data_IF_515400647091
#
_entry.id   IF_515400647091
#
_cell.length_a   1.000
_cell.length_b   1.000
_cell.length_c   1.000
_cell.angle_alpha   90.00
_cell.angle_beta   90.00
_cell.angle_gamma   90.00
#
_symmetry.space_group_name_H-M   'P 1'
#
loop_
_entity.id
_entity.type
_entity.pdbx_description
1 polymer ?
#
# COMPACT_ATOMS: atom_id res chain seq x y z
N UNK A 1 5.88 -28.92 20.46
CA UNK A 1 5.12 -27.63 19.62
C UNK A 1 5.04 -28.54 18.04
N UNK A 2 4.35 -28.84 17.55
CA UNK A 2 3.94 -29.56 16.44
C UNK A 2 4.88 -28.69 15.15
N UNK A 3 5.17 -28.69 14.13
CA UNK A 3 5.30 -27.55 12.90
C UNK A 3 4.24 -27.25 12.58
N UNK A 4 2.70 -27.62 13.31
CA UNK A 4 1.79 -26.67 12.31
C UNK A 4 1.02 -25.81 13.55
N UNK A 5 2.00 -26.03 14.74
CA UNK A 5 1.43 -25.06 15.91
C UNK A 5 2.05 -24.20 15.51
N UNK A 6 3.73 -24.22 15.51
CA UNK A 6 4.32 -23.05 14.96
C UNK A 6 4.26 -22.00 13.63
N UNK A 7 3.67 -23.40 13.22
CA UNK A 7 2.93 -22.05 11.92
C UNK A 7 1.52 -21.59 11.93
N UNK A 8 0.83 -21.64 12.81
CA UNK A 8 -0.40 -21.19 13.08
C UNK A 8 -0.08 -19.87 14.34
N UNK A 9 1.02 -19.47 15.06
CA UNK A 9 1.49 -19.32 15.94
C UNK A 9 2.25 -17.63 14.69
N UNK A 10 2.95 -18.00 14.52
CA UNK A 10 3.42 -17.51 13.37
C UNK A 10 2.62 -16.68 12.01
N UNK A 11 2.02 -17.17 12.15
CA UNK A 11 0.60 -16.56 10.88
C UNK A 11 -0.09 -15.44 11.68
N UNK A 12 -0.61 -15.80 13.18
CA UNK A 12 -1.06 -14.80 14.44
C UNK A 12 -0.34 -13.55 14.42
N UNK A 13 0.93 -14.13 14.63
CA UNK A 13 1.93 -12.83 15.12
C UNK A 13 2.19 -11.80 14.11
N UNK A 14 2.86 -12.78 12.71
CA UNK A 14 2.47 -11.69 11.74
C UNK A 14 1.30 -10.66 11.80
N UNK A 15 0.48 -11.00 11.09
CA UNK A 15 -1.42 -10.22 11.36
C UNK A 15 -1.01 -9.54 11.80
N UNK A 16 -0.86 -9.38 13.81
CA UNK A 16 -0.59 -8.31 15.03
C UNK A 16 0.62 -7.31 14.62
N UNK A 17 1.41 -7.81 14.49
CA UNK A 17 2.72 -7.33 13.94
C UNK A 17 2.53 -6.21 12.71
N UNK A 18 1.72 -6.77 11.39
CA UNK A 18 1.56 -5.91 10.34
C UNK A 18 0.33 -4.82 10.97
N UNK A 19 -0.60 -5.15 11.73
CA UNK A 19 -2.31 -4.08 11.92
C UNK A 19 -1.14 -3.37 13.01
N UNK A 20 -0.25 -2.93 13.93
CA UNK A 20 0.80 -2.45 14.34
C UNK A 20 1.56 -1.45 13.97
N UNK A 21 2.80 -2.26 13.18
CA UNK A 21 3.87 -1.49 12.59
C UNK A 21 3.21 -0.65 11.20
N UNK A 22 2.41 -1.16 10.58
CA UNK A 22 1.74 -0.30 9.27
C UNK A 22 1.18 1.41 9.69
N UNK A 23 0.64 1.35 11.09
CA UNK A 23 0.22 2.84 11.50
C UNK A 23 1.42 3.06 12.28
N UNK A 24 2.27 2.61 12.20
CA UNK A 24 3.36 3.68 13.21
C UNK A 24 4.01 3.73 11.70
N UNK A 25 4.43 2.83 10.97
CA UNK A 25 5.16 3.50 9.60
C UNK A 25 4.78 4.51 8.78
N UNK A 26 3.60 4.43 8.59
CA UNK A 26 2.74 5.99 8.39
C UNK A 26 3.21 6.86 8.82
N UNK A 27 2.94 6.65 10.55
CA UNK A 27 3.49 7.80 11.46
C UNK A 27 4.78 8.35 11.33
N UNK A 28 6.08 7.33 10.99
CA UNK A 28 7.03 7.73 10.96
C UNK A 28 7.37 8.51 9.64
N UNK A 29 6.68 8.39 8.63
CA UNK A 29 6.87 8.68 7.19
C UNK A 29 6.02 10.36 7.25
N UNK A 30 4.83 10.84 8.70
CA UNK A 30 4.85 12.09 8.17
C UNK A 30 5.16 13.01 9.16
N UNK A 31 5.78 12.06 10.54
CA UNK A 31 6.67 13.29 11.34
C UNK A 31 8.20 13.39 10.73
N UNK A 32 8.66 12.86 9.33
CA UNK A 32 9.60 13.17 8.67
C UNK A 32 9.16 14.19 7.57
N UNK A 33 8.24 14.34 7.24
CA UNK A 33 7.36 15.20 5.81
C UNK A 33 7.62 16.55 6.77
N UNK A 34 7.07 16.32 7.89
CA UNK A 34 6.84 17.14 8.77
C UNK A 34 8.12 18.44 9.15
N UNK A 35 8.86 17.40 9.55
CA UNK A 35 10.20 17.65 9.69
C UNK A 35 10.90 18.58 8.68
N UNK A 36 10.94 17.71 7.41
CA UNK A 36 11.84 18.32 6.23
C UNK A 36 10.76 19.98 6.00
N UNK A 37 9.63 19.75 5.92
CA UNK A 37 9.14 21.17 5.23
C UNK A 37 9.44 22.25 6.62
N UNK A 38 9.28 21.78 7.88
CA UNK A 38 9.96 22.85 8.73
C UNK A 38 11.61 23.21 8.56
N UNK A 39 12.31 22.55 7.50
CA UNK A 39 13.37 22.40 7.48
C UNK A 39 14.11 23.39 6.20
N UNK A 40 12.94 23.21 5.08
CA UNK A 40 13.30 23.23 3.93
C UNK A 40 12.02 24.74 3.86
N UNK A 41 11.21 24.49 4.43
CA UNK A 41 10.29 25.47 4.32
C UNK A 41 9.21 25.03 2.90
N UNK A 42 9.06 24.00 2.00
CA UNK A 42 8.47 23.32 1.40
C UNK A 42 8.21 21.60 1.26
N UNK A 43 6.84 21.39 0.56
CA UNK A 43 6.46 20.26 1.01
C UNK A 43 7.05 19.10 -0.09
N UNK A 44 7.60 18.16 0.64
CA UNK A 44 7.99 17.15 -0.36
C UNK A 44 6.34 16.40 -1.22
N UNK A 45 6.74 16.62 -2.35
CA UNK A 45 4.92 16.00 -2.68
C UNK A 45 5.07 13.96 -2.86
N UNK A 46 6.07 14.34 -3.24
CA UNK A 46 6.60 12.87 -3.68
C UNK A 46 6.39 11.65 -2.09
N UNK A 47 7.14 12.29 -0.90
CA UNK A 47 7.32 11.95 0.57
C UNK A 47 6.08 11.78 1.26
N UNK A 48 5.23 12.96 0.85
CA UNK A 48 3.42 13.61 1.02
C UNK A 48 2.76 12.11 0.63
N UNK A 49 2.92 11.74 -0.73
CA UNK A 49 1.84 10.43 -1.54
C UNK A 49 2.42 9.47 -0.69
N UNK A 50 3.53 8.91 -0.60
CA UNK A 50 4.10 7.96 -0.04
C UNK A 50 3.41 7.51 0.99
N UNK A 51 3.43 8.92 2.42
CA UNK A 51 2.77 8.61 3.14
C UNK A 51 1.47 8.21 3.53
N UNK A 52 0.70 9.11 2.26
CA UNK A 52 -0.60 8.47 1.84
C UNK A 52 -1.26 7.06 1.48
N UNK A 53 0.22 6.85 0.79
CA UNK A 53 0.00 5.30 0.32
C UNK A 53 0.24 4.28 2.09
N UNK A 54 0.55 4.25 2.73
CA UNK A 54 1.25 3.68 4.02
C UNK A 54 -0.28 3.60 4.52
N UNK A 55 -0.63 5.24 4.66
CA UNK A 55 -1.85 5.29 5.42
C UNK A 55 -2.97 4.56 4.37
N UNK A 56 -3.49 4.19 3.50
CA UNK A 56 -3.88 3.37 2.69
C UNK A 56 -3.94 1.58 3.21
N UNK A 57 -2.68 1.28 3.48
CA UNK A 57 -2.50 -0.28 3.99
C UNK A 57 -2.23 -0.18 5.34
N UNK A 58 -2.01 0.93 6.14
CA UNK A 58 -2.53 0.92 7.48
C UNK A 58 -3.82 1.15 7.76
N UNK A 59 -5.11 1.88 6.94
CA UNK A 59 -6.50 1.43 7.23
C UNK A 59 -7.23 0.49 6.68
N UNK A 60 -6.33 -0.51 5.28
CA UNK A 60 -6.85 -1.92 4.84
C UNK A 60 -6.66 -2.21 6.11
N UNK A 61 -5.21 -2.70 6.64
CA UNK A 61 -4.88 -3.56 7.70
C UNK A 61 -5.46 -3.68 8.98
N UNK A 62 -5.70 -2.19 9.43
CA UNK A 62 -6.66 -2.43 10.25
C UNK A 62 -8.23 -2.99 9.93
N UNK A 63 -9.26 -2.51 8.99
CA UNK A 63 -10.37 -3.11 9.23
C UNK A 63 -10.56 -4.13 8.68
N UNK A 64 -9.07 -5.01 7.85
CA UNK A 64 -9.05 -6.40 7.65
C UNK A 64 -9.04 -7.35 9.17
N UNK A 65 -8.08 -6.75 9.74
CA UNK A 65 -8.12 -6.91 11.64
C UNK A 65 -9.14 -7.22 12.42
N UNK A 66 -9.86 -5.77 12.32
CA UNK A 66 -11.03 -5.78 12.90
C UNK A 66 -12.05 -6.75 12.11
N UNK A 67 -12.20 -6.76 11.01
CA UNK A 67 -13.32 -7.85 10.36
C UNK A 67 -13.14 -9.16 10.93
N UNK A 68 -11.90 -9.98 10.82
CA UNK A 68 -11.39 -11.28 10.92
C UNK A 68 -11.44 -11.77 12.62
N UNK A 69 -11.17 -10.59 13.79
CA UNK A 69 -10.76 -11.08 15.13
C UNK A 69 -11.43 -10.11 16.06
N UNK A 70 -13.36 -9.10 15.51
CA UNK A 70 -13.57 -9.16 16.26
C UNK A 70 -14.76 -9.16 15.67
N UNK A 71 -16.54 -9.17 16.79
CA UNK A 71 -17.95 -9.36 16.12
C UNK A 71 -18.43 -8.17 15.44
N UNK A 72 -17.32 -7.39 14.68
CA UNK A 72 -17.61 -6.26 13.75
C UNK A 72 -18.17 -6.77 12.63
N UNK A 73 -18.32 -8.15 11.83
CA UNK A 73 -18.50 -8.86 11.40
C UNK A 73 -20.13 -8.84 11.71
N UNK A 74 -20.74 -8.91 12.66
CA UNK A 74 -22.46 -9.25 12.85
C UNK A 74 -22.21 -7.91 12.60
N UNK A 75 -22.29 -6.88 12.77
CA UNK A 75 -22.54 -5.23 12.72
C UNK A 75 -22.87 -5.28 10.69
N UNK A 76 -22.05 -5.90 9.79
CA UNK A 76 -21.84 -5.65 8.75
C UNK A 76 -22.80 -6.78 8.24
N UNK A 77 -22.91 -8.06 8.79
CA UNK A 77 -23.75 -9.51 7.88
C UNK A 77 -25.59 -8.87 7.96
N UNK A 78 -26.05 -8.42 9.58
CA UNK A 78 -27.29 -7.92 9.38
C UNK A 78 -28.35 -7.22 9.24
N UNK A 79 -27.44 -5.90 8.51
CA UNK A 79 -28.25 -4.88 8.63
C UNK A 79 -28.00 -3.41 7.21
N UNK A 80 -26.76 -3.77 6.53
CA UNK A 80 -26.45 -2.59 5.34
C UNK A 80 -25.63 -3.25 3.91
N UNK A 81 -26.96 -4.05 3.41
CA UNK A 81 -27.05 -4.23 2.09
C UNK A 81 -26.24 -5.52 1.46
N UNK A 82 -26.92 -6.57 1.27
CA UNK A 82 -26.85 -7.77 0.71
C UNK A 82 -25.01 -7.65 -0.28
N UNK A 83 -24.41 -7.33 0.01
CA UNK A 83 -22.92 -7.34 -0.91
C UNK A 83 -23.05 -8.99 -0.66
N UNK A 84 -23.08 -9.29 -2.23
CA UNK A 84 -22.17 -10.69 -1.74
C UNK A 84 -21.17 -10.87 -1.04
N UNK A 85 -20.83 -11.75 -0.98
CA UNK A 85 -19.15 -12.03 0.39
C UNK A 85 -17.62 -12.15 -1.02
N UNK A 86 -18.05 -11.61 -1.96
CA UNK A 86 -17.21 -11.86 -2.95
C UNK A 86 -16.93 -10.47 -3.66
N UNK A 87 -17.22 -9.09 -3.61
CA UNK A 87 -17.27 -8.49 -4.21
C UNK A 87 -17.01 -6.70 -4.04
N UNK A 88 -17.24 -6.68 -2.39
CA UNK A 88 -16.84 -5.05 -2.11
C UNK A 88 -16.43 -5.60 -0.44
N UNK A 89 -15.09 -5.04 -0.22
CA UNK A 89 -14.31 -4.92 1.12
C UNK A 89 -13.71 -3.96 1.09
N UNK A 90 -13.53 -3.36 2.64
CA UNK A 90 -12.94 -2.17 3.03
C UNK A 90 -11.18 -2.62 2.65
N UNK A 91 -10.82 -4.25 2.17
CA UNK A 91 -9.83 -4.39 1.83
C UNK A 91 -9.29 -3.85 0.17
N UNK A 92 -10.29 -4.02 -0.71
CA UNK A 92 -10.89 -3.68 -1.70
C UNK A 92 -9.96 -2.44 -2.11
N UNK A 93 -11.23 -1.49 -1.47
CA UNK A 93 -11.24 -0.21 -1.87
C UNK A 93 -9.61 0.43 -1.14
N UNK A 94 -9.01 -0.19 0.11
CA UNK A 94 -7.48 0.26 0.19
C UNK A 94 -6.70 0.01 -0.76
N UNK A 95 -6.78 -1.35 -1.05
CA UNK A 95 -6.00 -1.82 -2.51
C UNK A 95 -6.08 -0.95 -4.03
N UNK A 96 -7.26 -0.41 -4.23
CA UNK A 96 -7.32 0.09 -4.89
C UNK A 96 -6.82 1.66 -5.12
N UNK A 97 -6.70 2.41 -4.15
CA UNK A 97 -6.26 3.82 -3.20
C UNK A 97 -4.63 3.78 -3.53
N UNK A 98 -4.32 2.34 -2.87
CA UNK A 98 -2.56 2.23 -2.33
C UNK A 98 -2.03 2.53 -4.20
N UNK A 99 -3.07 1.74 -5.24
CA UNK A 99 -2.94 1.09 -6.29
C UNK A 99 -2.56 2.53 -7.62
N UNK A 100 -3.28 3.82 -7.45
CA UNK A 100 -3.64 4.81 -7.96
C UNK A 100 -2.92 5.63 -7.78
N UNK A 101 -2.80 5.96 -5.78
CA UNK A 101 -1.78 6.61 -5.81
C UNK A 101 -0.63 6.04 -5.79
N UNK A 102 0.45 4.61 -6.21
CA UNK A 102 1.69 4.30 -6.57
C UNK A 102 1.34 5.00 -8.06
N UNK A 103 0.71 5.11 -8.90
CA UNK A 103 0.40 5.35 -10.55
C UNK A 103 0.62 7.05 -10.26
N UNK A 104 -0.14 7.30 -9.51
CA UNK A 104 0.63 9.04 -8.73
C UNK A 104 1.61 9.38 -8.68
N UNK A 105 2.55 9.12 -7.64
CA UNK A 105 3.85 8.93 -7.94
C UNK A 105 4.38 9.16 -9.25
N UNK A 106 4.21 7.80 -10.12
CA UNK A 106 4.62 8.38 -11.23
C UNK A 106 4.55 8.71 -12.00
N UNK A 107 3.23 9.62 -12.04
CA UNK A 107 2.90 10.70 -13.40
C UNK A 107 3.72 11.85 -12.38
N UNK A 108 3.47 12.16 -10.88
CA UNK A 108 4.28 13.15 -10.42
C UNK A 108 5.55 13.20 -10.43
N UNK A 109 6.72 12.18 -10.56
CA UNK A 109 7.94 12.52 -10.66
C UNK A 109 8.46 12.58 -12.16
N UNK A 110 7.48 12.37 -13.28
CA UNK A 110 7.31 12.33 -14.93
C UNK A 110 7.15 13.46 -15.30
N UNK A 111 7.00 14.47 -14.46
CA UNK A 111 6.21 15.53 -14.87
C UNK A 111 4.99 15.55 -15.73
N UNK A 112 4.39 14.53 -15.62
CA UNK A 112 2.85 14.47 -16.17
C UNK A 112 1.96 15.01 -15.66
N UNK A 113 1.89 16.64 -15.82
CA UNK A 113 1.15 16.75 -14.72
C UNK A 113 -0.69 16.66 -15.14
N UNK A 114 -0.53 16.52 -16.74
CA UNK A 114 -2.47 16.15 -17.00
C UNK A 114 -2.85 15.21 -16.32
N UNK A 115 -1.65 13.91 -15.99
CA UNK A 115 -2.12 12.69 -15.92
C UNK A 115 -2.29 12.68 -13.96
N UNK A 116 -1.81 13.48 -13.45
CA UNK A 116 -1.44 13.42 -11.66
C UNK A 116 -2.78 13.08 -11.24
N UNK A 117 -3.85 13.06 -11.62
CA UNK A 117 -5.41 13.28 -10.70
C UNK A 117 -5.99 11.70 -11.77
N UNK A 118 -5.69 11.20 -12.61
CA UNK A 118 -6.09 10.71 -13.53
C UNK A 118 -6.46 9.16 -12.59
N UNK A 119 -5.78 8.72 -12.42
CA UNK A 119 -5.50 7.03 -11.56
C UNK A 119 -6.85 7.21 -10.80
N UNK A 120 -6.58 8.49 -9.87
CA UNK A 120 -7.79 8.43 -8.73
C UNK A 120 -8.98 8.80 -9.33
N UNK A 121 -9.78 9.78 -10.55
CA UNK A 121 -10.62 9.58 -11.14
C UNK A 121 -11.13 8.27 -11.54
N UNK A 122 -10.11 7.75 -11.98
CA UNK A 122 -10.61 6.20 -12.49
C UNK A 122 -11.15 5.28 -11.34
N UNK A 123 -10.42 5.15 -10.29
CA UNK A 123 -10.72 4.29 -9.33
C UNK A 123 -11.97 5.22 -8.38
N UNK A 124 -12.31 6.56 -8.68
CA UNK A 124 -13.12 7.03 -8.09
C UNK A 124 -14.98 6.04 -9.01
N UNK A 125 -14.42 6.46 -10.29
CA UNK A 125 -15.60 6.46 -11.03
C UNK A 125 -15.79 4.83 -11.70
N UNK A 126 -14.92 4.00 -10.93
CA UNK A 126 -15.17 2.99 -10.68
C UNK A 126 -15.98 2.46 -9.40
N UNK A 127 -15.89 3.10 -8.41
CA UNK A 127 -16.38 3.09 -7.01
C UNK A 127 -17.86 3.02 -7.80
N UNK A 128 -18.05 4.31 -8.12
CA UNK A 128 -19.40 4.96 -8.58
C UNK A 128 -20.33 3.83 -9.32
N UNK A 129 -19.47 3.36 -10.53
CA UNK A 129 -20.07 2.39 -11.35
C UNK A 129 -20.51 1.14 -10.67
N UNK A 130 -19.69 0.42 -9.54
CA UNK A 130 -19.30 -0.44 -8.59
C UNK A 130 -21.23 -0.44 -7.97
N UNK A 131 -21.88 0.53 -7.43
CA UNK A 131 -22.07 1.07 -6.45
C UNK A 131 -23.95 1.43 -7.55
N UNK A 132 -23.61 1.76 -8.26
CA UNK A 132 -24.29 1.96 -9.87
C UNK A 132 -24.97 0.33 -10.04
N UNK A 133 -24.03 -0.65 -10.28
CA UNK A 133 -24.14 -1.58 -10.99
C UNK A 133 -23.96 -3.08 -10.35
N UNK A 134 -23.22 -2.72 -9.60
CA UNK A 134 -22.76 -4.11 -8.56
C UNK A 134 -21.48 -4.91 -9.41
N UNK A 135 -21.07 -4.28 -10.27
CA UNK A 135 -20.34 -5.15 -10.85
C UNK A 135 -18.50 -4.72 -10.44
N UNK A 136 -18.09 -5.85 -10.01
CA UNK A 136 -16.96 -5.29 -9.26
C UNK A 136 -15.40 -6.20 -10.20
N UNK A 137 -15.37 -6.76 -10.97
CA UNK A 137 -14.79 -7.51 -11.64
C UNK A 137 -13.50 -6.18 -12.82
N UNK A 138 -14.25 -4.53 -13.08
CA UNK A 138 -13.44 -3.89 -13.49
C UNK A 138 -12.54 -3.21 -12.24
N UNK A 139 -12.84 -3.43 -11.18
CA UNK A 139 -11.63 -2.91 -10.07
C UNK A 139 -10.90 -3.79 -9.71
N UNK A 140 -11.18 -4.64 -10.05
CA UNK A 140 -10.20 -6.05 -9.88
C UNK A 140 -9.03 -6.04 -10.96
N UNK A 141 -9.34 -5.78 -12.56
CA UNK A 141 -8.42 -5.49 -13.16
C UNK A 141 -7.46 -4.08 -12.87
N UNK A 142 -8.08 -3.03 -12.67
CA UNK A 142 -7.46 -2.00 -12.39
C UNK A 142 -6.55 -2.28 -11.29
N UNK A 143 -6.98 -3.12 -10.65
CA UNK A 143 -6.05 -3.08 -9.29
C UNK A 143 -4.64 -4.03 -9.71
N UNK A 144 -4.86 -5.25 -10.42
CA UNK A 144 -3.42 -6.13 -11.12
C UNK A 144 -2.97 -5.37 -12.00
N UNK A 145 -3.23 -4.72 -13.24
CA UNK A 145 -2.84 -4.36 -14.50
C UNK A 145 -2.23 -3.18 -13.61
N UNK A 146 -3.19 -2.28 -12.82
CA UNK A 146 -2.44 -0.93 -12.16
C UNK A 146 -1.13 -0.83 -11.55
N UNK A 147 -1.26 -2.09 -10.33
CA UNK A 147 -0.07 -2.92 -9.72
C UNK A 147 1.21 -2.94 -10.54
N UNK A 148 0.82 -3.85 -11.38
CA UNK A 148 2.16 -3.99 -12.14
C UNK A 148 2.49 -3.25 -12.75
N UNK A 149 1.61 -2.10 -13.38
CA UNK A 149 2.05 -0.45 -14.12
C UNK A 149 3.10 0.12 -13.04
N UNK A 150 2.43 0.40 -11.96
CA UNK A 150 3.35 1.14 -10.52
C UNK A 150 4.43 0.24 -10.44
N UNK A 151 4.83 -0.50 -10.25
CA UNK A 151 5.85 -1.29 -9.80
C UNK A 151 6.57 -0.78 -11.21
N UNK A 152 6.08 -1.17 -12.20
CA UNK A 152 7.38 -1.12 -13.45
C UNK A 152 8.00 0.18 -13.51
N UNK A 153 7.28 1.03 -13.48
CA UNK A 153 7.21 2.84 -13.84
C UNK A 153 7.79 2.93 -12.37
N UNK A 154 7.82 2.42 -11.28
CA UNK A 154 8.80 2.89 -10.31
C UNK A 154 9.76 2.33 -10.11
N UNK A 155 10.06 1.41 -10.55
CA UNK A 155 11.34 1.09 -10.56
C UNK A 155 12.32 1.57 -12.07
N UNK A 156 11.44 1.55 -12.73
CA UNK A 156 12.37 2.89 -14.34
C UNK A 156 12.31 4.54 -13.56
N UNK A 157 11.16 5.07 -12.79
CA UNK A 157 11.59 5.75 -12.53
C UNK A 157 13.01 6.25 -11.27
N UNK A 158 12.96 5.61 -10.63
CA UNK A 158 13.94 5.08 -9.29
C UNK A 158 15.36 5.33 -9.84
N UNK A 159 15.23 4.28 -10.27
CA UNK A 159 16.75 3.93 -11.55
C UNK A 159 17.06 4.97 -12.76
N UNK A 160 15.81 5.66 -13.42
CA UNK A 160 16.21 6.75 -14.37
C UNK A 160 16.70 8.22 -13.41
N UNK A 161 15.98 8.44 -12.34
CA UNK A 161 16.42 9.56 -11.50
C UNK A 161 16.69 9.55 -10.68
N UNK A 162 17.46 7.83 -10.01
CA UNK A 162 18.63 7.55 -8.61
C UNK A 162 17.38 8.07 -7.76
N UNK A 163 16.27 8.14 -7.61
CA UNK A 163 15.04 8.73 -6.76
C UNK A 163 15.22 7.15 -5.63
N UNK A 164 15.63 7.70 -4.43
CA UNK A 164 15.43 6.29 -3.06
C UNK A 164 13.86 6.57 -2.68
N UNK A 165 13.23 7.21 -2.96
CA UNK A 165 11.47 7.13 -2.49
C UNK A 165 10.89 6.20 -3.35
N UNK A 166 10.62 6.14 -4.85
CA UNK A 166 10.47 5.55 -5.86
C UNK A 166 10.87 4.14 -6.00
N UNK A 167 12.25 4.17 -5.67
CA UNK A 167 12.61 2.76 -5.77
C UNK A 167 12.17 1.91 -4.40
N UNK A 168 12.53 2.76 -3.68
CA UNK A 168 12.06 2.09 -1.95
C UNK A 168 10.23 1.74 -2.24
N UNK A 169 9.45 2.21 -2.80
CA UNK A 169 8.02 2.47 -3.11
C UNK A 169 7.72 0.78 -3.87
N UNK A 170 8.87 0.50 -5.16
CA UNK A 170 8.59 -0.43 -6.13
C UNK A 170 8.78 -1.65 -5.27
N UNK A 171 9.76 -1.89 -4.21
CA UNK A 171 10.30 -2.91 -4.03
C UNK A 171 9.07 -3.26 -2.90
N UNK A 172 8.76 -2.35 -1.59
CA UNK A 172 7.75 -2.19 -1.30
C UNK A 172 6.47 -3.05 -1.77
N UNK A 173 5.96 -2.77 -3.03
CA UNK A 173 4.64 -3.08 -3.95
C UNK A 173 4.64 -4.30 -4.33
N UNK A 174 6.22 -4.35 -4.70
CA UNK A 174 6.43 -5.93 -5.27
C UNK A 174 6.61 -6.77 -4.13
N UNK A 175 6.91 -6.72 -2.91
CA UNK A 175 7.09 -7.66 -2.03
C UNK A 175 5.14 -7.73 -1.95
N UNK A 176 4.74 -6.66 -1.15
CA UNK A 176 2.94 -6.69 -0.73
C UNK A 176 2.43 -7.61 -1.81
N UNK A 177 2.81 -7.26 -3.40
CA UNK A 177 1.55 -8.01 -4.68
C UNK A 177 2.21 -9.82 -4.36
N UNK A 178 3.90 -10.19 -3.96
CA UNK A 178 3.99 -11.23 -3.98
C UNK A 178 3.17 -11.97 -3.05
N UNK A 179 3.07 -11.54 -1.67
CA UNK A 179 2.20 -12.32 -0.68
C UNK A 179 0.97 -12.45 -1.37
N UNK A 180 0.40 -11.66 -2.28
CA UNK A 180 -0.82 -12.67 -2.31
C UNK A 180 -0.98 -13.53 -3.95
N UNK A 181 0.39 -13.40 -3.88
CA UNK A 181 0.33 -14.23 -5.29
C UNK A 181 1.14 -16.06 -4.64
N UNK A 182 1.32 -15.53 -3.58
CA UNK A 182 2.09 -17.09 -3.26
C UNK A 182 1.41 -17.43 -1.81
N UNK A 183 1.21 -18.55 -1.51
CA UNK A 183 0.65 -19.02 -0.46
C UNK A 183 1.62 -20.08 0.19
N UNK A 184 1.41 -20.30 1.66
CA UNK A 184 1.98 -21.21 2.35
C UNK A 184 3.26 -20.69 2.79
N UNK A 185 4.13 -21.12 3.36
CA UNK A 185 5.62 -20.62 4.29
C UNK A 185 6.44 -19.80 3.53
N UNK A 186 6.06 -19.71 2.35
CA UNK A 186 6.38 -18.99 1.36
C UNK A 186 6.05 -17.56 1.42
N UNK A 187 4.90 -17.81 1.51
CA UNK A 187 3.74 -16.29 1.19
C UNK A 187 4.05 -15.48 2.97
N UNK A 188 3.74 -16.86 3.79
CA UNK A 188 4.76 -15.97 5.25
C UNK A 188 5.76 -15.38 5.84
N UNK A 189 6.67 -15.96 4.66
CA UNK A 189 8.00 -15.28 4.31
C UNK A 189 8.01 -14.07 3.94
N UNK A 190 7.61 -13.73 2.80
CA UNK A 190 7.24 -12.68 1.83
C UNK A 190 6.43 -11.65 3.02
N UNK A 191 5.22 -12.10 3.87
CA UNK A 191 4.76 -11.25 4.54
C UNK A 191 5.65 -10.47 5.51
N UNK A 192 6.66 -10.86 6.12
CA UNK A 192 7.22 -10.82 7.38
C UNK A 192 8.51 -9.78 6.40
N UNK A 193 8.54 -10.27 5.07
CA UNK A 193 10.17 -9.54 4.84
C UNK A 193 9.26 -7.55 4.20
N UNK A 194 7.89 -8.24 3.85
CA UNK A 194 7.38 -6.55 3.32
C UNK A 194 7.07 -5.73 4.22
N UNK A 195 7.07 -6.33 5.86
CA UNK A 195 7.10 -5.43 6.85
C UNK A 195 8.36 -4.78 7.14
N UNK A 196 9.28 -6.17 7.52
CA UNK A 196 10.72 -5.15 7.93
C UNK A 196 11.48 -4.22 6.74
N UNK A 197 10.76 -4.53 5.40
CA UNK A 197 11.38 -3.90 4.31
C UNK A 197 10.72 -2.56 4.66
N UNK A 198 9.57 -2.11 4.57
CA UNK A 198 8.31 -0.97 5.15
C UNK A 198 9.25 -0.09 6.42
N UNK A 199 9.74 -0.82 7.38
CA UNK A 199 10.14 -0.66 8.80
C UNK A 199 11.27 0.26 7.73
N UNK A 200 12.35 -0.76 7.70
CA UNK A 200 13.31 0.28 7.33
C UNK A 200 13.24 1.62 6.35
N UNK A 201 12.16 1.46 5.37
CA UNK A 201 12.66 2.42 4.09
C UNK A 201 11.74 3.33 5.18
N UNK A 202 10.25 3.33 6.16
CA UNK A 202 9.76 4.62 7.05
C UNK A 202 11.09 5.13 7.20
N UNK A 203 11.87 4.46 8.07
CA UNK A 203 12.74 5.04 8.81
C UNK A 203 13.94 5.35 8.42
N UNK A 204 14.02 5.54 6.48
CA UNK A 204 14.56 6.04 6.22
C UNK A 204 16.24 5.55 5.48
N UNK A 205 16.26 4.48 6.30
CA UNK A 205 17.78 3.79 5.98
C UNK A 205 18.22 3.17 5.14
N UNK A 206 16.84 3.23 3.81
CA UNK A 206 17.03 2.59 2.65
C UNK A 206 17.71 3.97 1.57
N UNK A 207 19.00 3.69 1.26
CA UNK A 207 19.39 4.77 0.06
C UNK A 207 20.34 4.33 -0.62
N UNK A 208 19.79 3.42 -1.60
CA UNK A 208 20.39 3.00 -2.60
C UNK A 208 21.49 3.50 -3.57
N UNK A 209 21.00 4.95 -3.46
CA UNK A 209 21.74 5.95 -4.13
C UNK A 209 22.60 7.04 -3.34
N UNK A 210 23.61 7.13 -3.26
CA UNK A 210 24.53 7.60 -2.71
C UNK A 210 23.93 9.74 -3.14
N UNK A 211 23.64 10.52 -1.95
CA UNK A 211 23.22 11.20 -2.06
C UNK A 211 24.66 12.34 -2.89
N UNK A 212 25.04 12.87 -3.99
CA UNK A 212 25.41 13.84 -5.20
C UNK A 212 26.03 15.01 -3.86
N UNK A 213 26.85 15.19 -3.14
CA UNK A 213 26.84 15.91 -2.70
C UNK A 213 27.11 17.16 -3.96
N UNK A 214 26.84 18.38 -3.67
CA UNK A 214 26.56 19.51 -4.49
C UNK A 214 27.87 20.10 -3.96
N UNK A 215 28.95 19.66 -4.17
CA UNK A 215 30.01 20.94 -4.28
C UNK A 215 30.08 22.39 -4.31
#
# INVERSE_FOLDING_TARGET
>A
MSFEEFRALLGITNNYLEAILMPIMTILIFIKLRREKRETGEINYVRAIIGVVFACFSWMLIWEFLYNRTPVQMLFTENIVTFSETSWSFYNIGLSLTVAFGLVIVMYINRRESLYYVPLFVVGGMWLYYIATGYYEMMMYFIYIGALMAILFLIYTGFRYKDNGSLGMAIFFLLAVSVLLIDGPIGTFMNSSYIIFGVIFSLGVFKPFKEVVKE
#
